data_IF_189486618562
#
_entry.id   IF_189486618562
#
_cell.length_a   1.000
_cell.length_b   1.000
_cell.length_c   1.000
_cell.angle_alpha   90.00
_cell.angle_beta   90.00
_cell.angle_gamma   90.00
#
_symmetry.space_group_name_H-M   'P 1'
#
loop_
_entity.id
_entity.type
_entity.pdbx_description
1 polymer ?
#
# COMPACT_ATOMS: atom_id res chain seq x y z
N UNK A 1 16.35 19.02 37.21
CA UNK A 1 17.25 18.71 36.65
C UNK A 1 17.89 19.25 35.59
N UNK A 2 18.82 19.80 35.89
CA UNK A 2 19.47 20.28 34.50
C UNK A 2 20.14 19.23 33.56
N UNK A 3 20.44 19.97 32.38
CA UNK A 3 21.36 18.96 31.53
C UNK A 3 22.58 18.85 31.70
N UNK A 4 23.43 17.60 31.74
CA UNK A 4 24.88 17.43 31.92
C UNK A 4 25.77 18.50 31.00
N UNK A 5 25.45 18.89 29.73
CA UNK A 5 26.29 20.03 29.42
C UNK A 5 25.70 21.36 29.65
N UNK A 6 24.74 21.98 29.81
CA UNK A 6 24.66 22.88 29.88
C UNK A 6 23.52 22.89 30.70
N UNK A 7 23.22 24.53 31.47
CA UNK A 7 22.41 25.10 32.41
C UNK A 7 20.70 24.96 31.99
N UNK A 8 20.78 24.56 31.21
CA UNK A 8 19.08 24.22 30.78
C UNK A 8 18.53 23.29 31.21
N UNK A 9 16.91 23.06 31.59
CA UNK A 9 16.29 21.80 31.94
C UNK A 9 16.34 20.20 31.17
N UNK A 10 16.13 19.15 31.80
CA UNK A 10 16.48 18.31 31.26
C UNK A 10 15.55 17.53 30.53
N UNK A 11 15.09 17.49 29.46
CA UNK A 11 13.79 17.34 28.75
C UNK A 11 14.01 15.59 28.69
N UNK A 12 15.16 15.10 28.27
CA UNK A 12 15.42 13.99 28.07
C UNK A 12 16.10 12.95 28.83
N UNK A 13 16.04 11.18 28.57
CA UNK A 13 16.53 10.42 29.52
C UNK A 13 17.62 9.50 28.61
N UNK A 14 18.38 9.02 28.28
CA UNK A 14 19.16 8.09 27.41
C UNK A 14 20.10 7.26 27.91
N UNK A 15 19.34 6.19 28.16
CA UNK A 15 20.41 5.25 28.92
C UNK A 15 20.80 3.92 28.14
N UNK A 16 22.25 4.19 28.10
CA UNK A 16 23.47 3.56 26.41
C UNK A 16 23.82 2.14 27.34
N UNK A 17 23.80 1.28 26.84
CA UNK A 17 24.01 0.23 27.19
C UNK A 17 25.43 -0.50 26.39
N UNK A 18 26.66 0.28 26.55
CA UNK A 18 27.98 -0.38 25.98
C UNK A 18 28.61 -1.12 26.83
N UNK A 19 29.40 -2.20 26.10
CA UNK A 19 30.28 -3.68 27.08
C UNK A 19 29.39 -4.30 28.32
N UNK A 20 27.98 -4.19 28.72
CA UNK A 20 27.57 -4.85 30.05
C UNK A 20 27.76 -3.79 31.06
N UNK A 21 28.08 -2.01 30.95
CA UNK A 21 27.86 -1.04 32.02
C UNK A 21 26.61 -0.36 31.70
N UNK A 22 25.67 -0.36 32.21
CA UNK A 22 24.60 0.81 31.94
C UNK A 22 24.61 2.21 32.54
N UNK A 23 24.68 3.74 31.24
CA UNK A 23 24.85 4.89 32.11
C UNK A 23 23.70 5.68 31.10
N UNK A 24 23.60 6.31 32.22
CA UNK A 24 22.54 7.14 31.88
C UNK A 24 22.65 8.98 32.26
N UNK A 25 22.28 9.21 30.87
CA UNK A 25 22.39 10.37 30.49
C UNK A 25 21.25 11.46 30.70
N UNK A 26 21.22 12.86 31.30
CA UNK A 26 19.86 13.42 30.53
C UNK A 26 20.66 14.91 30.02
N UNK A 27 19.87 14.83 29.55
CA UNK A 27 19.86 16.18 28.27
C UNK A 27 18.91 17.19 27.72
N UNK A 28 18.85 18.07 27.94
CA UNK A 28 17.89 19.56 26.72
C UNK A 28 18.00 18.78 25.44
N UNK A 29 16.80 19.31 24.88
CA UNK A 29 16.67 19.14 23.61
C UNK A 29 17.42 19.42 22.74
N UNK A 30 18.35 20.27 22.59
CA UNK A 30 19.23 20.79 21.67
C UNK A 30 20.33 19.23 21.84
N UNK A 31 20.74 19.68 23.16
CA UNK A 31 21.97 18.26 23.26
C UNK A 31 21.58 16.87 22.92
N UNK A 32 20.46 16.48 23.33
CA UNK A 32 20.05 15.10 22.93
C UNK A 32 19.61 15.06 21.58
N UNK A 33 19.39 15.82 20.58
CA UNK A 33 19.30 15.77 19.29
C UNK A 33 20.80 15.56 18.61
N UNK A 34 22.12 16.03 19.27
CA UNK A 34 23.12 16.11 19.08
C UNK A 34 24.06 14.80 19.20
N UNK A 35 23.26 14.49 20.34
CA UNK A 35 24.24 13.34 20.88
C UNK A 35 23.59 12.17 20.14
N UNK A 36 22.03 11.66 19.92
CA UNK A 36 21.81 10.40 18.78
C UNK A 36 22.73 10.53 17.98
N UNK A 37 22.50 12.13 16.94
CA UNK A 37 23.55 11.93 15.71
C UNK A 37 24.72 11.93 15.66
N UNK A 38 25.51 11.77 16.83
CA UNK A 38 27.09 11.26 17.03
C UNK A 38 27.15 9.59 17.20
N UNK A 39 25.90 9.23 18.27
CA UNK A 39 26.34 7.90 17.92
C UNK A 39 26.11 6.80 16.92
N UNK A 40 25.52 7.88 16.24
CA UNK A 40 25.01 7.24 14.71
C UNK A 40 26.17 7.58 13.37
N UNK A 41 27.43 7.48 14.17
CA UNK A 41 28.63 7.35 13.89
C UNK A 41 29.39 6.65 12.95
N UNK A 42 28.31 5.57 12.12
CA UNK A 42 29.21 4.88 11.28
C UNK A 42 28.18 4.24 10.41
N UNK A 43 27.23 4.94 9.61
CA UNK A 43 26.37 4.66 8.50
C UNK A 43 26.16 6.18 7.27
N UNK A 44 26.88 6.06 6.43
CA UNK A 44 26.25 7.50 5.31
C UNK A 44 25.24 7.85 5.11
N UNK A 45 25.70 8.94 4.02
CA UNK A 45 24.74 10.18 4.17
C UNK A 45 22.94 9.18 3.46
N UNK A 46 22.54 8.61 3.97
CA UNK A 46 21.39 8.13 3.66
C UNK A 46 20.39 9.22 3.34
N UNK A 47 20.34 9.59 1.82
CA UNK A 47 18.77 10.57 1.70
C UNK A 47 17.93 9.66 2.02
N UNK A 48 17.22 10.59 3.03
CA UNK A 48 16.11 9.70 3.65
C UNK A 48 15.06 8.43 3.08
N UNK A 49 15.62 7.71 3.51
CA UNK A 49 14.82 6.39 3.13
C UNK A 49 13.55 6.87 3.02
N UNK A 50 12.12 7.55 2.33
CA UNK A 50 10.99 7.32 2.10
C UNK A 50 10.24 6.12 3.12
N UNK A 51 9.41 6.45 3.86
CA UNK A 51 8.45 6.00 4.87
C UNK A 51 8.59 4.18 4.79
N UNK A 52 9.07 4.07 3.89
CA UNK A 52 8.72 2.64 3.47
C UNK A 52 10.35 1.60 3.47
N UNK A 53 10.91 2.38 3.62
CA UNK A 53 12.34 1.45 4.01
C UNK A 53 12.70 0.67 3.10
N UNK A 54 13.01 1.25 1.89
CA UNK A 54 13.59 0.08 0.79
C UNK A 54 15.43 0.14 0.61
N UNK A 55 15.64 -0.95 1.02
CA UNK A 55 17.09 -1.27 1.32
C UNK A 55 17.41 -1.36 -0.50
N UNK A 56 17.45 -0.86 -1.36
CA UNK A 56 18.09 -0.70 -2.64
C UNK A 56 19.10 0.19 -2.75
N UNK A 57 19.99 -0.06 -3.63
CA UNK A 57 20.91 0.61 -3.92
C UNK A 57 20.48 1.85 -4.58
N UNK A 58 20.97 3.13 -4.92
CA UNK A 58 21.13 4.69 -5.36
C UNK A 58 20.29 4.46 -6.88
N UNK A 59 21.55 4.07 -7.42
CA UNK A 59 20.95 3.60 -8.69
C UNK A 59 20.28 2.82 -9.20
N UNK A 60 19.59 1.76 -8.21
CA UNK A 60 18.72 0.59 -8.76
C UNK A 60 17.01 1.77 -8.07
N UNK A 61 17.18 2.73 -7.37
CA UNK A 61 15.89 3.69 -7.02
C UNK A 61 15.60 4.46 -7.69
N UNK A 62 16.39 4.95 -8.57
CA UNK A 62 16.35 6.08 -9.27
C UNK A 62 15.77 5.40 -10.71
N UNK A 63 16.60 3.93 -11.43
CA UNK A 63 15.08 3.28 -12.35
C UNK A 63 13.91 3.16 -11.70
N UNK A 64 13.98 2.76 -10.30
CA UNK A 64 12.33 2.48 -10.45
C UNK A 64 11.62 3.58 -9.93
N UNK A 65 12.11 4.73 -9.42
CA UNK A 65 11.41 6.27 -9.34
C UNK A 65 11.10 7.05 -10.57
N UNK A 66 11.53 5.79 -11.62
CA UNK A 66 10.69 6.57 -13.25
C UNK A 66 9.93 5.76 -13.56
N UNK A 67 9.44 4.26 -12.81
CA UNK A 67 8.23 3.58 -13.54
C UNK A 67 6.79 4.57 -13.32
N UNK A 68 6.11 3.89 -13.87
CA UNK A 68 4.93 5.29 -14.58
C UNK A 68 3.95 4.05 -14.45
N UNK A 69 2.78 3.99 -13.51
CA UNK A 69 1.63 3.27 -13.78
C UNK A 69 0.79 3.92 -15.34
N UNK A 70 0.18 2.91 -16.13
CA UNK A 70 0.00 2.66 -17.92
C UNK A 70 -1.21 3.14 -17.62
N UNK A 71 -1.86 3.04 -16.30
CA UNK A 71 -3.73 2.54 -16.20
C UNK A 71 -3.68 4.51 -15.03
N UNK A 72 -3.38 5.07 -14.14
CA UNK A 72 -3.16 6.56 -13.80
C UNK A 72 -2.34 7.20 -13.66
N UNK A 73 -1.17 6.74 -14.01
CA UNK A 73 -0.38 7.67 -13.80
C UNK A 73 1.10 8.06 -13.20
N UNK A 74 0.37 7.55 -11.84
CA UNK A 74 1.13 7.65 -10.29
C UNK A 74 2.57 6.65 -10.95
N UNK A 75 3.57 8.00 -10.24
CA UNK A 75 4.88 7.22 -10.44
C UNK A 75 5.05 6.41 -8.89
N UNK A 76 6.28 5.32 -9.03
CA UNK A 76 6.94 4.71 -7.94
C UNK A 76 7.04 5.30 -7.00
N UNK A 77 7.95 6.75 -7.15
CA UNK A 77 8.08 8.15 -6.64
C UNK A 77 7.22 8.96 -5.53
N UNK A 78 6.03 8.64 -6.80
CA UNK A 78 4.65 9.44 -6.16
C UNK A 78 4.30 9.01 -4.57
N UNK A 79 4.33 6.90 -5.23
CA UNK A 79 4.32 6.35 -3.97
C UNK A 79 5.00 6.20 -2.70
N UNK A 80 6.27 6.40 -3.05
CA UNK A 80 7.27 5.91 -1.78
C UNK A 80 7.10 6.98 -0.88
N UNK A 81 6.92 8.78 -2.05
CA UNK A 81 6.59 9.43 -0.71
C UNK A 81 5.72 10.00 0.12
N UNK A 82 4.12 9.35 -0.64
CA UNK A 82 2.87 9.69 -0.10
C UNK A 82 2.43 8.36 0.69
N UNK A 83 3.32 7.10 0.34
CA UNK A 83 2.59 5.86 0.54
C UNK A 83 1.93 5.29 -0.06
N UNK A 84 0.80 6.16 -0.83
CA UNK A 84 -0.65 5.31 -1.33
C UNK A 84 -0.60 5.37 -2.92
N UNK A 85 -1.11 3.92 -3.27
CA UNK A 85 -1.47 3.77 -5.00
C UNK A 85 -2.52 4.42 -5.16
N UNK A 86 -2.48 4.81 -6.47
CA UNK A 86 -3.51 5.47 -7.33
C UNK A 86 -4.52 4.61 -7.87
N UNK A 87 -4.64 3.08 -8.65
CA UNK A 87 -5.16 2.27 -8.58
C UNK A 87 -4.71 0.66 -8.69
N UNK A 88 -5.83 0.39 -8.40
CA UNK A 88 -5.75 -1.62 -8.16
C UNK A 88 -4.68 -2.26 -9.25
N UNK A 89 -4.37 -1.39 -10.45
CA UNK A 89 -3.33 -2.51 -11.06
C UNK A 89 -1.65 -1.50 -11.05
N UNK A 90 -2.09 -0.27 -9.56
CA UNK A 90 -0.38 -0.09 -9.58
C UNK A 90 0.16 -1.62 -8.87
N UNK A 91 -1.01 -2.60 -7.82
CA UNK A 91 -0.32 -3.61 -6.90
C UNK A 91 0.07 -5.01 -8.00
N UNK A 92 -0.30 -4.55 -9.52
CA UNK A 92 0.25 -6.15 -10.42
C UNK A 92 1.50 -5.11 -10.76
N UNK A 93 1.63 -3.96 -11.23
CA UNK A 93 3.19 -3.06 -12.04
C UNK A 93 4.08 -3.01 -11.44
N UNK A 94 3.97 -2.94 -10.12
CA UNK A 94 4.79 -2.39 -8.70
C UNK A 94 4.91 -3.86 -7.89
N UNK A 95 4.43 -5.08 -8.77
CA UNK A 95 4.75 -6.46 -7.83
C UNK A 95 6.17 -6.59 -6.90
N UNK A 96 6.69 -6.32 -7.67
CA UNK A 96 8.09 -6.95 -7.23
C UNK A 96 8.83 -5.89 -6.37
N UNK A 97 8.50 -5.13 -6.18
CA UNK A 97 8.90 -3.89 -5.49
C UNK A 97 8.11 -3.84 -4.17
N UNK A 98 6.51 -4.12 -4.29
CA UNK A 98 5.89 -4.05 -3.18
C UNK A 98 5.42 -5.84 -2.35
N UNK A 99 6.28 -6.63 -3.05
CA UNK A 99 6.34 -7.76 -2.27
C UNK A 99 7.20 -7.66 -0.87
N UNK A 100 8.41 -7.10 -0.75
CA UNK A 100 9.25 -7.33 0.40
C UNK A 100 8.76 -5.82 0.98
N UNK A 101 8.37 -5.08 0.32
CA UNK A 101 7.40 -3.95 1.22
C UNK A 101 6.10 -4.31 1.94
N UNK A 102 5.51 -5.04 2.06
CA UNK A 102 4.36 -5.74 2.57
C UNK A 102 5.02 -6.78 3.51
N UNK A 103 5.67 -7.51 2.89
CA UNK A 103 6.21 -8.36 3.86
C UNK A 103 6.98 -7.89 4.95
N UNK A 104 7.90 -6.92 5.14
CA UNK A 104 8.51 -5.87 6.26
C UNK A 104 7.24 -5.28 6.93
N UNK A 105 6.11 -4.82 6.19
CA UNK A 105 5.32 -3.92 7.18
C UNK A 105 4.09 -4.96 7.80
N UNK A 106 3.74 -5.94 7.29
CA UNK A 106 2.63 -6.81 7.68
C UNK A 106 3.33 -8.13 8.44
N UNK A 107 4.90 -8.47 7.84
CA UNK A 107 4.74 -9.98 8.27
C UNK A 107 4.44 -11.17 7.53
N UNK A 108 3.51 -10.83 6.36
CA UNK A 108 3.33 -11.97 5.52
C UNK A 108 2.75 -11.12 4.11
N UNK A 109 2.79 -11.55 2.84
CA UNK A 109 2.54 -11.28 1.52
C UNK A 109 1.36 -11.55 1.10
N UNK A 110 0.69 -12.83 2.27
CA UNK A 110 -0.84 -13.48 1.99
C UNK A 110 -1.74 -13.23 3.27
N UNK A 111 -2.63 -12.70 2.92
CA UNK A 111 -4.12 -12.73 3.75
C UNK A 111 -4.80 -13.65 3.64
N UNK A 112 -4.21 -15.17 4.64
CA UNK A 112 -4.94 -16.09 5.14
C UNK A 112 -6.45 -15.95 5.62
N UNK A 113 -6.72 -15.00 6.46
CA UNK A 113 -7.94 -14.59 7.72
C UNK A 113 -8.94 -14.88 6.67
N UNK A 114 -10.49 -14.00 7.80
CA UNK A 114 -11.23 -13.76 7.25
C UNK A 114 -11.62 -12.67 6.22
N UNK A 115 -12.13 -12.47 5.08
CA UNK A 115 -12.54 -11.43 4.12
C UNK A 115 -14.24 -10.90 4.49
N UNK A 116 -13.93 -9.54 5.14
CA UNK A 116 -15.27 -9.09 5.03
C UNK A 116 -16.22 -9.51 3.64
N UNK A 117 -17.34 -10.22 3.92
CA UNK A 117 -18.63 -10.26 2.56
C UNK A 117 -19.00 -8.59 2.52
N UNK A 118 -18.50 -7.93 1.75
CA UNK A 118 -19.21 -6.82 1.28
C UNK A 118 -20.66 -6.75 1.13
N UNK A 119 -21.32 -5.68 1.67
CA UNK A 119 -22.59 -5.61 1.50
C UNK A 119 -23.20 -5.70 0.63
N UNK A 120 -24.21 -6.46 0.31
CA UNK A 120 -24.82 -6.27 -1.10
C UNK A 120 -25.37 -4.82 -2.12
N UNK A 121 -24.49 -4.57 -2.72
CA UNK A 121 -24.42 -3.40 -3.26
C UNK A 121 -23.54 -2.87 -3.26
N UNK A 122 -22.33 -3.08 -3.32
CA UNK A 122 -20.68 -2.57 -3.92
C UNK A 122 -21.40 -2.28 -5.31
N UNK A 123 -21.03 -0.76 -6.31
CA UNK A 123 -21.51 -0.84 -7.45
C UNK A 123 -19.83 -1.34 -8.25
N UNK A 124 -19.05 -2.25 -7.87
CA UNK A 124 -17.62 -1.76 -8.39
C UNK A 124 -17.63 -3.48 -8.43
N UNK A 125 -16.89 -3.77 -8.93
CA UNK A 125 -15.87 -5.71 -9.47
C UNK A 125 -15.34 -5.14 -8.22
N UNK A 126 -14.84 -6.99 -7.58
CA UNK A 126 -14.02 -7.12 -6.46
C UNK A 126 -12.60 -7.60 -8.24
N UNK A 127 -12.59 -8.15 -8.99
CA UNK A 127 -11.70 -8.53 -9.30
C UNK A 127 -10.69 -7.48 -9.69
N UNK A 128 -9.23 -7.35 -9.98
CA UNK A 128 -8.55 -6.56 -10.36
C UNK A 128 -8.61 -6.17 -11.47
N UNK A 129 -8.49 -7.10 -12.49
CA UNK A 129 -8.80 -6.84 -13.53
C UNK A 129 -10.05 -6.06 -14.33
N UNK A 130 -11.18 -6.41 -13.96
CA UNK A 130 -12.70 -5.89 -14.19
C UNK A 130 -12.23 -4.23 -13.54
N UNK A 131 -11.77 -4.30 -12.18
CA UNK A 131 -11.66 -2.62 -11.88
C UNK A 131 -10.70 -1.86 -13.20
N UNK A 132 -9.30 -2.86 -13.33
CA UNK A 132 -8.63 -2.32 -13.98
C UNK A 132 -9.38 -1.62 -15.37
N UNK A 133 -10.22 -2.81 -16.24
CA UNK A 133 -11.21 -2.81 -17.17
C UNK A 133 -11.68 -1.08 -17.31
N UNK A 134 -12.26 -1.24 -15.95
CA UNK A 134 -13.70 0.15 -15.92
C UNK A 134 -12.49 1.12 -16.33
N UNK A 135 -11.48 1.14 -15.29
CA UNK A 135 -11.09 2.31 -15.09
C UNK A 135 -9.91 2.74 -16.21
N UNK A 136 -10.01 2.13 -17.51
CA UNK A 136 -9.24 1.96 -18.53
C UNK A 136 -10.64 2.73 -19.63
N UNK A 137 -11.91 2.02 -19.68
CA UNK A 137 -12.73 2.10 -20.21
C UNK A 137 -12.90 4.13 -19.58
N UNK A 138 -13.35 4.41 -18.44
CA UNK A 138 -13.19 5.37 -18.02
C UNK A 138 -12.03 6.61 -18.92
N UNK A 139 -10.70 6.08 -19.12
CA UNK A 139 -10.16 6.86 -19.54
C UNK A 139 -10.15 7.15 -21.06
N UNK A 140 -10.93 6.30 -21.69
CA UNK A 140 -11.05 5.92 -23.16
C UNK A 140 -12.11 6.84 -23.37
N UNK A 141 -13.22 7.00 -22.61
CA UNK A 141 -14.19 8.19 -22.39
C UNK A 141 -14.19 9.14 -22.56
N UNK A 142 -13.17 9.74 -21.70
CA UNK A 142 -12.23 11.16 -21.94
C UNK A 142 -12.00 11.64 -22.74
N UNK A 143 -11.20 11.07 -22.99
CA UNK A 143 -10.30 10.56 -24.50
C UNK A 143 -11.23 11.19 -25.86
N UNK A 144 -12.22 10.03 -25.88
CA UNK A 144 -13.01 10.09 -26.88
C UNK A 144 -14.19 11.78 -26.72
N UNK A 145 -14.11 12.36 -25.76
CA UNK A 145 -14.93 13.47 -25.88
C UNK A 145 -13.61 14.59 -25.75
N UNK A 146 -12.58 14.27 -25.58
CA UNK A 146 -11.41 15.69 -25.88
C UNK A 146 -11.52 15.76 -27.61
N UNK A 147 -11.90 14.29 -28.61
CA UNK A 147 -11.37 14.13 -29.96
C UNK A 147 -13.07 14.31 -30.45
N UNK A 148 -13.97 14.83 -29.71
CA UNK A 148 -15.19 15.12 -30.11
C UNK A 148 -15.34 13.38 -30.77
N UNK A 149 -15.06 12.53 -30.54
CA UNK A 149 -15.78 11.39 -30.81
C UNK A 149 -16.73 10.53 -30.10
N UNK A 150 -17.96 11.32 -30.26
CA UNK A 150 -19.12 11.11 -29.08
C UNK A 150 -19.63 9.81 -29.05
N UNK A 151 -19.77 9.14 -30.42
CA UNK A 151 -20.27 8.09 -30.67
C UNK A 151 -19.49 6.42 -29.78
N UNK A 152 -18.44 6.67 -30.36
CA UNK A 152 -17.24 6.10 -29.47
C UNK A 152 -17.24 6.56 -28.10
N UNK A 153 -16.92 7.44 -27.35
CA UNK A 153 -17.90 7.49 -26.19
C UNK A 153 -18.67 6.74 -25.51
N UNK A 154 -20.04 6.76 -26.32
CA UNK A 154 -20.88 6.05 -26.18
C UNK A 154 -21.00 4.68 -25.82
N UNK A 155 -20.31 4.10 -26.90
CA UNK A 155 -20.28 2.62 -27.29
C UNK A 155 -19.07 2.65 -26.35
N UNK A 156 -17.77 2.89 -25.10
CA UNK A 156 -17.27 2.86 -24.19
C UNK A 156 -18.31 2.87 -23.18
N UNK A 157 -19.00 3.78 -22.73
CA UNK A 157 -19.66 4.13 -21.78
C UNK A 157 -20.84 2.40 -21.51
N UNK A 158 -21.68 1.97 -22.54
CA UNK A 158 -21.94 0.94 -22.94
C UNK A 158 -21.14 -0.47 -22.07
N UNK A 159 -20.16 -0.56 -22.68
CA UNK A 159 -19.03 -1.33 -22.14
C UNK A 159 -18.74 -1.65 -21.27
N UNK A 160 -18.57 -0.38 -20.71
CA UNK A 160 -18.86 -0.40 -18.87
C UNK A 160 -19.88 -0.63 -18.16
N UNK A 161 -21.26 -0.54 -18.87
CA UNK A 161 -22.25 -0.86 -18.01
C UNK A 161 -22.46 -2.63 -18.40
N UNK A 162 -22.06 -3.12 -19.20
CA UNK A 162 -21.56 -4.47 -18.97
C UNK A 162 -20.74 -5.05 -18.46
N UNK A 163 -19.92 -4.66 -18.05
CA UNK A 163 -19.04 -5.02 -17.11
C UNK A 163 -19.08 -4.88 -15.78
N UNK A 164 -19.82 -4.25 -15.64
CA UNK A 164 -20.77 -4.08 -14.15
C UNK A 164 -21.75 -5.25 -14.30
N UNK A 165 -22.84 -4.83 -15.40
CA UNK A 165 -23.62 -6.16 -15.48
C UNK A 165 -23.92 -7.42 -14.85
N UNK A 166 -22.66 -7.63 -15.54
CA UNK A 166 -22.16 -9.20 -15.67
C UNK A 166 -21.87 -9.54 -14.34
N UNK A 167 -21.26 -8.63 -14.03
CA UNK A 167 -20.47 -8.44 -12.02
C UNK A 167 -21.31 -9.03 -11.45
N UNK A 168 -22.80 -8.01 -11.45
CA UNK A 168 -23.95 -8.11 -10.67
C UNK A 168 -24.77 -9.62 -10.89
N UNK A 169 -24.54 -10.06 -11.99
CA UNK A 169 -24.98 -11.37 -11.82
C UNK A 169 -24.38 -12.64 -11.79
N UNK A 170 -22.85 -12.33 -11.96
CA UNK A 170 -21.93 -13.55 -11.22
C UNK A 170 -22.09 -13.44 -9.98
N UNK A 171 -22.44 -12.24 -9.01
CA UNK A 171 -22.39 -12.14 -7.66
C UNK A 171 -24.41 -12.95 -6.79
N UNK A 172 -25.22 -12.67 -7.62
CA UNK A 172 -26.19 -13.00 -7.84
C UNK A 172 -26.37 -15.03 -7.93
N UNK A 173 -25.44 -15.52 -8.80
CA UNK A 173 -25.24 -16.69 -8.56
C UNK A 173 -24.18 -17.26 -7.68
N UNK A 174 -23.63 -16.21 -6.88
CA UNK A 174 -22.40 -16.84 -5.52
C UNK A 174 -22.97 -17.50 -4.81
N UNK A 175 -24.69 -16.36 -4.30
CA UNK A 175 -25.34 -16.53 -3.34
C UNK A 175 -26.39 -17.59 -3.05
N UNK A 176 -26.47 -17.89 -4.25
CA UNK A 176 -27.45 -19.32 -4.56
C UNK A 176 -26.98 -20.74 -4.00
N UNK A 177 -25.51 -20.94 -3.91
CA UNK A 177 -25.39 -22.16 -3.70
C UNK A 177 -24.75 -22.87 -2.36
N UNK A 178 -25.75 -21.81 -0.98
CA UNK A 178 -25.46 -22.89 0.25
C UNK A 178 -26.67 -22.94 0.80
N UNK A 179 -27.73 -23.80 0.48
CA UNK A 179 -28.94 -24.54 1.09
C UNK A 179 -28.97 -25.63 1.01
N UNK A 180 -27.94 -26.93 0.54
CA UNK A 180 -28.22 -28.14 0.87
C UNK A 180 -27.11 -28.67 1.70
N UNK A 181 -28.08 -28.62 3.24
CA UNK A 181 -27.33 -29.51 3.67
C UNK A 181 -27.81 -31.35 3.36
N UNK A 182 -26.55 -32.00 3.69
CA UNK A 182 -26.64 -33.46 4.09
C UNK A 182 -27.30 -33.64 5.21
N UNK A 183 -28.61 -34.40 4.89
CA UNK A 183 -29.20 -34.73 5.56
C UNK A 183 -28.27 -35.80 6.90
N UNK A 184 -28.12 -35.97 7.91
CA UNK A 184 -27.65 -36.61 8.68
C UNK A 184 -28.48 -37.57 9.08
N UNK A 185 -28.04 -38.79 8.28
CA UNK A 185 -29.11 -40.40 8.74
C UNK A 185 -28.94 -40.98 10.21
N UNK A 186 -29.02 -41.20 10.92
CA UNK A 186 -28.89 -41.67 12.32
C UNK A 186 -28.28 -43.43 12.00
N UNK A 187 -26.84 -43.87 12.11
CA UNK A 187 -26.92 -45.21 11.96
C UNK A 187 -26.71 -45.56 13.76
N UNK A 188 -27.37 -46.81 13.57
CA UNK A 188 -27.21 -47.69 14.45
C UNK A 188 -26.43 -48.11 14.92
N UNK A 189 -26.11 -48.50 16.25
CA UNK A 189 -25.00 -49.84 16.95
C UNK A 189 -25.30 -49.62 18.44
#
# INVERSE_FOLDING_TARGET
>A
MRCQQCDKQAMFHITELETGEVREVHLCEDHARSYLNQSEGASQPSESPGPLGVAQTAEELSELDQKVCEMCGITFFEFRNQGRLGCPHDYVQFEQELEPLIANIHGAVEHTGRRPQRAAGSELPESTESLTRVIGLRKGIREAVEQEEYERAGTLRDEINQVLDNWHAEQQTADGTDSSQPSESPSSS
#
